data_IF_036620611576
#
_entry.id   IF_036620611576
#
_cell.length_a   1.000
_cell.length_b   1.000
_cell.length_c   1.000
_cell.angle_alpha   90.00
_cell.angle_beta   90.00
_cell.angle_gamma   90.00
#
_symmetry.space_group_name_H-M   'P 1'
#
loop_
_entity.id
_entity.type
_entity.pdbx_description
1 polymer ?
#
# COMPACT_ATOMS: atom_id res chain seq x y z
N UNK A 1 15.35 2.00 -7.84
CA UNK A 1 14.73 2.42 -7.06
C UNK A 1 15.17 3.66 -5.47
N UNK A 2 16.43 2.93 -5.04
CA UNK A 2 16.76 4.17 -4.11
C UNK A 2 17.26 5.67 -4.76
N UNK A 3 17.80 5.54 -5.68
CA UNK A 3 18.53 7.12 -6.24
C UNK A 3 17.32 7.31 -6.62
N UNK A 4 16.05 7.12 -7.60
CA UNK A 4 14.96 7.77 -8.10
C UNK A 4 14.24 8.35 -7.12
N UNK A 5 14.08 7.39 -5.50
CA UNK A 5 13.67 8.08 -4.67
C UNK A 5 13.77 9.55 -3.79
N UNK A 6 15.30 9.39 -3.98
CA UNK A 6 16.03 10.53 -3.44
C UNK A 6 15.97 11.77 -4.47
N UNK A 7 16.21 11.71 -5.73
CA UNK A 7 16.13 12.07 -6.86
C UNK A 7 14.27 12.87 -6.43
N UNK A 8 13.61 12.21 -6.66
CA UNK A 8 12.18 12.66 -6.47
C UNK A 8 11.58 13.03 -5.21
N UNK A 9 12.11 13.02 -3.90
CA UNK A 9 11.99 13.39 -2.29
C UNK A 9 12.94 14.87 -2.63
N UNK A 10 14.16 15.14 -3.40
CA UNK A 10 14.72 16.24 -3.91
C UNK A 10 13.82 17.23 -4.51
N UNK A 11 13.59 16.87 -5.96
CA UNK A 11 12.71 17.61 -6.43
C UNK A 11 11.31 18.10 -5.58
N UNK A 12 10.72 17.45 -4.90
CA UNK A 12 9.43 17.47 -3.90
C UNK A 12 9.99 18.67 -3.06
N UNK A 13 11.21 18.83 -2.10
CA UNK A 13 11.85 19.90 -1.41
C UNK A 13 12.00 20.84 -2.28
N UNK A 14 12.70 20.49 -3.23
CA UNK A 14 12.83 21.83 -3.83
C UNK A 14 12.13 22.89 -4.81
N UNK A 15 10.67 21.98 -4.83
CA UNK A 15 9.28 22.81 -5.37
C UNK A 15 8.72 23.23 -4.25
N UNK A 16 8.76 22.77 -2.71
CA UNK A 16 8.07 23.57 -1.56
C UNK A 16 9.04 24.76 -1.09
N UNK A 17 10.54 24.74 -1.65
CA UNK A 17 10.96 25.75 -1.30
C UNK A 17 10.80 27.14 -2.13
N UNK A 18 10.82 26.89 -3.67
CA UNK A 18 10.51 27.61 -4.57
C UNK A 18 8.87 28.01 -4.45
N UNK A 19 8.23 26.85 -3.95
CA UNK A 19 6.62 27.61 -3.46
C UNK A 19 6.16 28.53 -3.01
N UNK A 20 7.01 28.43 -1.71
CA UNK A 20 6.91 28.99 -0.52
C UNK A 20 7.78 30.61 -0.79
N UNK A 21 8.92 30.62 -1.50
CA UNK A 21 9.48 31.44 -1.75
C UNK A 21 8.75 33.11 -2.99
N UNK A 22 8.29 32.16 -3.61
CA UNK A 22 7.41 32.35 -4.51
C UNK A 22 5.82 33.58 -4.00
N UNK A 23 5.71 32.48 -3.15
CA UNK A 23 4.15 33.25 -2.49
C UNK A 23 4.02 33.26 -1.00
N UNK A 24 5.28 34.14 -0.50
CA UNK A 24 5.29 34.93 0.58
C UNK A 24 4.28 35.70 0.95
N UNK A 25 4.43 36.67 -0.17
CA UNK A 25 3.60 37.77 -0.16
C UNK A 25 2.15 37.26 -0.30
N UNK A 26 1.46 36.50 -0.51
CA UNK A 26 0.62 35.74 -0.79
C UNK A 26 -0.58 35.55 0.05
N UNK A 27 -1.55 36.30 0.70
CA UNK A 27 -2.37 35.37 1.62
C UNK A 27 -3.98 35.35 1.13
N UNK A 28 -4.19 34.35 1.49
CA UNK A 28 -6.05 33.67 1.23
C UNK A 28 -6.77 34.64 2.36
N UNK A 29 -7.39 35.79 1.70
CA UNK A 29 -8.79 36.33 2.35
C UNK A 29 -9.58 35.79 3.63
N UNK A 30 -10.11 34.34 3.30
CA UNK A 30 -10.50 33.49 3.98
C UNK A 30 -10.70 32.15 3.75
N UNK A 31 -10.02 31.29 5.09
CA UNK A 31 -10.03 30.57 5.17
C UNK A 31 -11.29 29.36 6.07
N UNK A 32 -12.14 29.08 5.94
CA UNK A 32 -12.83 28.79 6.43
C UNK A 32 -12.76 27.08 6.91
N UNK A 33 -12.25 26.58 8.24
CA UNK A 33 -11.96 25.57 8.30
C UNK A 33 -13.40 25.27 9.42
N UNK A 34 -13.42 23.67 9.89
CA UNK A 34 -13.69 23.12 10.31
C UNK A 34 -14.56 23.57 11.94
N UNK A 35 -13.38 24.58 12.69
CA UNK A 35 -13.40 25.30 14.03
C UNK A 35 -13.19 26.57 13.47
N UNK A 36 -13.89 27.35 12.36
CA UNK A 36 -13.67 28.39 12.11
C UNK A 36 -13.16 29.04 11.16
N UNK A 37 -13.27 30.27 11.08
CA UNK A 37 -13.17 30.83 9.42
C UNK A 37 -11.80 31.68 10.04
N UNK A 38 -10.73 31.51 9.26
CA UNK A 38 -9.54 31.94 9.59
C UNK A 38 -8.86 33.23 8.64
N UNK A 39 -8.66 34.82 8.83
CA UNK A 39 -8.22 35.49 7.91
C UNK A 39 -7.03 35.89 7.39
N UNK A 40 -6.57 36.32 5.99
CA UNK A 40 -5.01 36.65 6.31
C UNK A 40 -4.17 35.49 6.69
N UNK A 41 -4.56 34.24 5.79
CA UNK A 41 -3.52 33.07 6.16
C UNK A 41 -2.84 33.06 5.39
N UNK A 42 -1.66 32.67 5.28
CA UNK A 42 -0.13 32.64 3.87
C UNK A 42 -0.91 31.47 3.25
N UNK A 43 -0.73 31.94 2.05
CA UNK A 43 -0.80 30.50 1.06
C UNK A 43 -0.04 29.20 1.25
N UNK A 44 1.64 29.48 1.58
CA UNK A 44 2.01 28.15 1.63
C UNK A 44 1.31 27.50 2.50
N UNK A 45 1.13 27.79 3.78
CA UNK A 45 0.65 26.80 4.80
C UNK A 45 -0.58 26.39 4.42
N UNK A 46 -1.37 26.78 3.54
CA UNK A 46 -3.06 26.13 3.13
C UNK A 46 -2.17 24.67 2.22
N UNK A 47 -1.64 25.43 1.63
CA UNK A 47 -0.64 24.33 0.22
C UNK A 47 0.07 22.84 1.35
N UNK A 48 0.58 23.53 2.29
CA UNK A 48 1.80 22.54 2.58
C UNK A 48 0.65 21.26 3.52
N UNK A 49 -0.33 22.14 4.60
CA UNK A 49 -1.11 21.21 5.52
C UNK A 49 -2.17 20.28 3.79
N UNK A 50 -2.85 20.59 3.04
CA UNK A 50 -3.37 20.23 1.95
C UNK A 50 -2.34 19.15 1.87
N UNK A 51 -1.19 19.04 1.35
CA UNK A 51 0.09 18.20 0.88
C UNK A 51 -0.01 16.89 1.89
N UNK A 52 0.70 17.66 2.97
CA UNK A 52 0.69 16.75 4.08
C UNK A 52 -0.60 15.74 4.68
N UNK A 53 -1.97 16.12 4.24
CA UNK A 53 -3.03 15.54 4.15
C UNK A 53 -2.71 14.37 3.58
N UNK A 54 -2.67 14.96 2.47
CA UNK A 54 -2.79 13.76 0.92
C UNK A 54 -1.45 12.93 1.52
N UNK A 55 -0.38 13.06 1.79
CA UNK A 55 0.95 12.20 2.02
C UNK A 55 0.06 10.87 3.18
N UNK A 56 -0.72 11.83 4.17
CA UNK A 56 -1.15 10.61 5.20
C UNK A 56 -2.08 9.87 4.77
N UNK A 57 -2.84 10.48 4.15
CA UNK A 57 -3.91 9.64 3.32
C UNK A 57 -3.45 8.43 2.33
N UNK A 58 -2.38 8.61 1.70
CA UNK A 58 -1.73 7.85 0.78
C UNK A 58 -1.16 6.85 1.77
N UNK A 59 -0.63 6.95 3.18
CA UNK A 59 0.42 6.35 3.64
C UNK A 59 -0.45 5.44 4.34
N UNK A 60 -1.48 5.62 5.16
CA UNK A 60 -2.52 4.85 5.25
C UNK A 60 -3.07 3.61 4.36
N UNK A 61 -3.45 4.13 3.21
CA UNK A 61 -3.56 3.41 1.56
C UNK A 61 -2.49 2.16 1.71
N UNK A 62 -1.86 2.93 1.63
CA UNK A 62 -0.33 1.88 1.41
C UNK A 62 -0.30 0.65 2.45
N UNK A 63 -0.31 1.20 3.92
CA UNK A 63 -0.20 0.19 4.67
C UNK A 63 -1.39 -1.01 4.67
N UNK A 64 -2.63 -0.31 4.20
CA UNK A 64 -3.12 -0.98 4.33
C UNK A 64 -3.25 -2.39 3.13
N UNK A 65 -2.88 -1.70 1.95
CA UNK A 65 -2.72 -2.76 0.84
C UNK A 65 -1.32 -3.87 1.28
N UNK A 66 -0.14 -3.64 1.86
CA UNK A 66 1.14 -3.78 2.30
C UNK A 66 0.06 -5.15 3.31
N UNK A 67 -0.37 -4.96 4.07
CA UNK A 67 -0.74 -6.17 4.74
C UNK A 67 -1.62 -7.15 4.08
N UNK A 68 -2.96 -6.39 3.12
CA UNK A 68 -3.22 -7.57 2.21
C UNK A 68 -2.26 -8.31 1.41
N UNK A 69 -1.55 -7.84 0.74
CA UNK A 69 -0.71 -8.34 0.29
C UNK A 69 -0.09 -9.61 0.65
N UNK A 70 0.67 -8.97 2.22
CA UNK A 70 1.54 -10.25 3.19
C UNK A 70 0.28 -11.56 3.31
N UNK A 71 -0.90 -11.21 3.68
CA UNK A 71 -1.71 -11.75 4.26
C UNK A 71 -2.25 -12.71 2.65
N UNK A 72 -2.16 -12.49 1.48
CA UNK A 72 -2.44 -12.98 0.30
C UNK A 72 -1.36 -13.65 0.36
N UNK A 73 -0.02 -13.81 0.20
CA UNK A 73 1.24 -13.88 0.24
C UNK A 73 1.04 -15.37 1.51
N UNK A 74 1.06 -14.94 1.62
CA UNK A 74 1.12 -16.60 3.30
C UNK A 74 -0.17 -17.16 2.80
N UNK A 75 -1.33 -16.81 2.55
CA UNK A 75 -2.41 -18.03 1.96
C UNK A 75 -1.94 -18.86 0.85
N UNK A 76 -1.17 -17.98 -0.20
CA UNK A 76 -1.21 -19.13 -1.10
C UNK A 76 0.09 -19.89 -1.41
N UNK A 77 0.68 -18.90 -0.29
CA UNK A 77 2.10 -20.60 0.07
C UNK A 77 1.48 -21.69 1.12
N UNK A 78 0.54 -21.34 1.73
CA UNK A 78 -0.13 -22.58 2.46
C UNK A 78 -0.94 -23.17 1.56
N UNK A 79 -1.69 -22.77 0.29
CA UNK A 79 -2.08 -23.88 -0.56
C UNK A 79 -1.32 -24.69 -0.96
N UNK A 80 -0.11 -23.91 -1.99
CA UNK A 80 1.06 -24.73 -2.37
C UNK A 80 1.29 -25.85 -1.36
N UNK A 81 1.53 -25.90 -0.42
CA UNK A 81 2.02 -26.30 1.04
C UNK A 81 0.65 -27.90 0.50
N UNK A 82 -0.13 -27.58 0.86
CA UNK A 82 -1.62 -28.19 0.94
C UNK A 82 -1.51 -29.33 -0.29
N UNK A 83 -1.91 -28.61 -1.37
CA UNK A 83 -1.88 -28.85 -2.30
C UNK A 83 -0.49 -29.95 -2.67
N UNK A 84 0.27 -29.91 -2.62
CA UNK A 84 2.17 -30.55 -2.87
C UNK A 84 1.79 -31.69 -1.58
N UNK A 85 0.94 -31.44 -0.55
CA UNK A 85 0.80 -32.63 0.37
C UNK A 85 0.34 -33.85 -0.27
N UNK A 86 -1.29 -33.23 -0.70
CA UNK A 86 -2.59 -34.02 -1.73
C UNK A 86 -1.79 -34.93 -2.47
N UNK A 87 -1.04 -34.68 -3.67
CA UNK A 87 -0.55 -35.07 -4.86
C UNK A 87 0.45 -36.15 -3.89
N UNK A 88 1.29 -35.59 -3.07
CA UNK A 88 2.45 -37.02 -2.60
C UNK A 88 1.68 -37.71 -1.81
N UNK A 89 0.29 -37.44 -1.37
CA UNK A 89 -0.37 -38.42 -0.48
C UNK A 89 -1.13 -39.57 -1.42
N UNK A 90 -1.78 -38.95 -2.87
CA UNK A 90 -1.98 -39.48 -3.63
C UNK A 90 -0.77 -40.72 -4.72
N UNK A 91 0.44 -39.99 -4.56
CA UNK A 91 1.29 -40.60 -5.14
C UNK A 91 1.66 -42.24 -4.15
N UNK A 92 1.76 -41.77 -2.76
CA UNK A 92 1.95 -43.08 -1.62
C UNK A 92 0.50 -43.62 -1.33
N UNK A 93 -0.61 -43.87 -1.90
CA UNK A 93 -1.65 -44.65 -1.40
C UNK A 93 -1.10 -45.86 -2.44
N UNK A 94 -1.12 -46.57 -2.07
CA UNK A 94 -0.62 -48.31 -2.20
C UNK A 94 -1.85 -48.74 -3.26
N UNK A 95 -1.40 -49.29 -4.58
CA UNK A 95 -2.18 -49.99 -5.30
C UNK A 95 -3.13 -50.93 -5.02
N UNK A 96 -3.18 -51.07 -3.61
CA UNK A 96 -3.97 -52.01 -3.16
C UNK A 96 -6.25 -51.79 -3.21
N UNK A 97 -6.71 -51.02 -4.08
CA UNK A 97 -7.69 -51.03 -4.50
C UNK A 97 -7.94 -51.69 -5.70
N UNK A 98 -7.03 -51.97 -7.00
CA UNK A 98 -6.80 -51.90 -8.27
C UNK A 98 -7.19 -53.88 -7.81
N UNK A 99 -6.17 -54.72 -7.24
CA UNK A 99 -6.16 -55.99 -7.17
C UNK A 99 -6.74 -56.78 -5.96
N UNK A 100 -8.27 -55.95 -5.92
CA UNK A 100 -9.10 -56.64 -4.62
C UNK A 100 -10.56 -56.81 -5.44
N UNK A 101 -10.41 -56.17 -6.50
CA UNK A 101 -11.80 -56.75 -7.36
C UNK A 101 -11.38 -57.77 -8.71
N UNK A 102 -10.18 -58.29 -9.09
CA UNK A 102 -9.91 -59.48 -9.71
C UNK A 102 -9.61 -60.84 -9.25
N UNK A 103 -10.03 -60.82 -7.84
CA UNK A 103 -10.17 -62.09 -6.75
C UNK A 103 -11.21 -63.11 -6.36
N UNK A 104 -12.39 -61.81 -6.92
CA UNK A 104 -13.61 -62.71 -6.11
C UNK A 104 -14.96 -62.85 -7.56
N UNK A 105 -14.48 -63.26 -8.82
CA UNK A 105 -14.88 -64.00 -9.67
C UNK A 105 -14.54 -65.21 -10.24
#
# INVERSE_FOLDING_TARGET
MRLFVLVMLLLVIVYGVVFYTLNTDVSVQSVSYWWGAQRDVPLYIVVFIAFFCGVLWALVIFIVQEIRLRVKMSRLKNTIKRLREEIDSLRTMPLKDIQTTEEEE
#
